data_IF_253358330358
#
_entry.id   IF_253358330358
#
_cell.length_a   1.000
_cell.length_b   1.000
_cell.length_c   1.000
_cell.angle_alpha   90.00
_cell.angle_beta   90.00
_cell.angle_gamma   90.00
#
_symmetry.space_group_name_H-M   'P 1'
#
loop_
_entity.id
_entity.type
_entity.pdbx_description
1 polymer ?
#
# COMPACT_ATOMS: atom_id res chain seq x y z
N UNK A 1 1.22 9.66 -7.30
CA UNK A 1 0.53 8.69 -6.56
C UNK A 1 -0.75 9.12 -6.05
N UNK A 2 -2.26 9.16 -5.73
CA UNK A 2 -3.32 9.46 -5.56
C UNK A 2 -3.75 9.91 -4.05
N UNK A 3 -3.06 8.72 -2.74
CA UNK A 3 -3.74 9.48 -1.78
C UNK A 3 -2.70 9.80 -0.59
N UNK A 4 -1.17 10.17 -1.60
CA UNK A 4 -0.07 10.23 -1.03
C UNK A 4 0.36 8.81 0.27
N UNK A 5 0.15 7.53 -0.03
CA UNK A 5 0.46 6.54 0.82
C UNK A 5 2.19 6.44 1.44
N UNK A 6 2.01 5.81 2.51
CA UNK A 6 3.97 5.36 2.70
C UNK A 6 4.08 3.79 1.56
N UNK A 7 4.15 4.24 0.68
CA UNK A 7 3.65 3.23 -0.61
C UNK A 7 5.37 1.77 -0.09
N UNK A 8 6.27 2.09 0.37
CA UNK A 8 7.50 1.28 0.78
C UNK A 8 6.93 0.44 1.90
N UNK A 9 6.37 1.00 2.53
CA UNK A 9 5.56 0.33 3.89
C UNK A 9 4.42 -0.90 3.69
N UNK A 10 3.53 -0.24 3.17
CA UNK A 10 2.30 -0.93 2.19
C UNK A 10 3.00 -2.28 1.53
N UNK A 11 4.06 -2.19 1.22
CA UNK A 11 4.56 -3.58 0.09
C UNK A 11 5.28 -4.35 0.50
N UNK A 12 5.95 -3.63 1.80
CA UNK A 12 7.51 -4.82 2.23
C UNK A 12 6.31 -4.97 3.87
N UNK A 13 5.52 -4.41 3.84
CA UNK A 13 4.97 -4.80 5.06
C UNK A 13 3.69 -5.66 5.63
N UNK A 14 2.88 -5.04 4.72
CA UNK A 14 1.49 -5.14 4.63
C UNK A 14 0.91 -6.13 3.52
N UNK A 15 2.28 -6.37 2.44
CA UNK A 15 2.28 -6.70 1.17
C UNK A 15 0.94 -6.29 0.32
N UNK A 16 0.31 -5.28 0.35
CA UNK A 16 -0.58 -4.76 -0.60
C UNK A 16 -0.21 -4.08 -1.73
N UNK A 17 0.83 -4.61 -2.66
CA UNK A 17 1.01 -4.36 -3.72
C UNK A 17 -0.07 -3.80 -4.68
N UNK A 18 -1.22 -4.58 -4.88
CA UNK A 18 -2.28 -4.19 -5.50
C UNK A 18 -2.45 -2.46 -5.39
N UNK A 19 -2.86 -2.30 -3.88
CA UNK A 19 -3.35 -0.89 -3.21
C UNK A 19 -2.37 0.03 -3.63
N UNK A 20 -0.99 0.02 -3.82
CA UNK A 20 0.15 0.63 -4.58
C UNK A 20 0.32 0.66 -6.12
N UNK A 21 -0.15 -0.39 -6.38
CA UNK A 21 -0.36 -0.35 -8.22
C UNK A 21 -1.79 0.12 -8.37
N UNK A 22 -2.83 0.31 -7.56
CA UNK A 22 -3.78 0.93 -8.20
C UNK A 22 -4.00 2.66 -7.81
N UNK A 23 -2.95 2.98 -7.06
CA UNK A 23 -3.10 4.45 -6.73
C UNK A 23 -2.23 5.12 -7.73
N UNK A 24 -0.82 3.90 -8.14
CA UNK A 24 -0.13 4.50 -8.66
C UNK A 24 -1.18 5.16 -10.21
N UNK A 25 -1.39 4.24 -10.82
CA UNK A 25 -2.22 3.89 -11.81
C UNK A 25 -3.52 5.71 -12.02
N UNK A 26 -4.34 5.30 -10.67
CA UNK A 26 -5.16 6.41 -10.73
C UNK A 26 -4.32 7.61 -10.29
N UNK A 27 -3.45 7.60 -9.82
CA UNK A 27 -2.68 9.27 -9.58
C UNK A 27 -1.85 9.53 -11.15
N UNK A 28 -1.44 8.98 -11.88
CA UNK A 28 -1.13 9.02 -12.99
C UNK A 28 -2.30 9.76 -14.34
N UNK A 29 -3.88 9.17 -13.62
CA UNK A 29 -4.56 8.89 -14.83
C UNK A 29 -5.39 10.64 -14.03
N UNK A 30 -5.14 10.98 -13.20
CA UNK A 30 -5.83 12.52 -12.55
C UNK A 30 -4.63 13.23 -13.28
N UNK A 31 -3.19 13.70 -12.70
CA UNK A 31 -2.69 14.23 -13.42
C UNK A 31 -2.54 14.13 -15.16
N UNK A 32 -2.66 13.21 -16.01
CA UNK A 32 -2.67 13.36 -17.68
C UNK A 32 -4.13 14.44 -17.75
N UNK A 33 -5.73 14.09 -17.14
CA UNK A 33 -6.67 14.46 -17.05
C UNK A 33 -6.38 16.17 -16.69
N UNK A 34 -5.64 16.43 -15.51
CA UNK A 34 -5.41 17.75 -14.75
C UNK A 34 -4.76 18.65 -15.92
N UNK A 35 -3.58 17.89 -16.87
CA UNK A 35 -2.54 18.37 -17.50
C UNK A 35 -3.40 18.62 -19.33
N UNK A 36 -4.46 18.59 -19.54
CA UNK A 36 -4.91 18.46 -21.01
C UNK A 36 -5.18 17.60 -21.24
N UNK A 37 -5.18 16.02 -20.86
CA UNK A 37 -5.43 15.32 -21.48
C UNK A 37 -4.23 13.91 -22.54
N UNK A 38 -3.26 14.34 -22.45
CA UNK A 38 -1.81 13.98 -23.36
C UNK A 38 -0.60 13.72 -22.35
N UNK A 39 -0.38 14.59 -21.34
CA UNK A 39 0.35 14.60 -20.51
C UNK A 39 1.02 13.17 -19.67
N UNK A 40 1.73 12.69 -20.22
CA UNK A 40 2.40 11.19 -19.91
C UNK A 40 3.40 11.32 -18.47
N UNK A 41 2.78 11.39 -17.20
CA UNK A 41 4.05 11.56 -16.20
C UNK A 41 4.65 10.22 -16.01
N UNK A 42 5.68 10.24 -16.24
CA UNK A 42 6.85 9.01 -16.54
C UNK A 42 7.62 9.32 -14.21
N UNK A 43 7.40 10.10 -14.25
CA UNK A 43 8.37 10.73 -12.14
C UNK A 43 7.49 10.11 -11.97
N UNK A 44 7.90 10.04 -10.31
CA UNK A 44 7.05 9.49 -9.36
C UNK A 44 7.63 10.54 -8.59
N UNK A 45 7.08 11.58 -7.16
CA UNK A 45 7.50 11.52 -6.03
C UNK A 45 7.13 10.23 -5.28
N UNK A 46 8.07 9.70 -4.56
CA UNK A 46 7.86 8.29 -3.66
C UNK A 46 7.29 9.12 -2.70
N UNK A 47 6.22 9.03 -2.04
CA UNK A 47 5.48 9.71 -0.55
C UNK A 47 6.71 9.42 0.61
N UNK A 48 6.66 10.51 0.77
CA UNK A 48 8.10 10.50 2.24
C UNK A 48 9.14 9.96 1.71
N UNK A 49 9.76 9.53 0.42
CA UNK A 49 10.66 8.54 -0.20
C UNK A 49 10.37 7.23 0.57
N UNK A 50 9.62 6.96 1.08
CA UNK A 50 8.80 5.58 1.55
C UNK A 50 9.26 4.28 0.59
N UNK A 51 10.89 4.33 0.53
CA UNK A 51 11.11 3.17 -0.98
C UNK A 51 11.32 1.76 -0.11
N UNK A 52 11.11 0.66 -0.98
CA UNK A 52 11.26 -0.57 -0.70
C UNK A 52 11.36 -1.31 -2.12
N UNK A 53 12.82 -2.04 -2.77
CA UNK A 53 12.92 -2.81 -3.70
C UNK A 53 11.26 -3.85 -4.38
N UNK A 54 10.35 -3.89 -3.86
CA UNK A 54 9.24 -4.28 -4.46
C UNK A 54 8.56 -3.39 -4.83
N UNK A 55 8.64 -2.25 -4.58
CA UNK A 55 8.18 -1.37 -5.81
C UNK A 55 8.59 -1.22 -7.09
N UNK A 56 9.70 -1.52 -7.29
CA UNK A 56 10.26 -1.22 -8.50
C UNK A 56 9.59 -1.89 -9.68
N UNK A 57 9.27 -3.37 -9.66
CA UNK A 57 8.38 -3.85 -10.46
C UNK A 57 7.07 -2.86 -10.67
N UNK A 58 6.26 -2.02 -9.29
CA UNK A 58 5.27 -1.81 -9.55
C UNK A 58 5.21 -0.54 -10.19
N UNK A 59 6.21 0.38 -9.98
CA UNK A 59 6.82 1.41 -10.91
C UNK A 59 6.78 1.21 -12.28
N UNK A 60 7.73 -0.22 -13.08
CA UNK A 60 7.72 -0.54 -13.92
C UNK A 60 6.28 -0.55 -14.99
N UNK A 61 5.65 -1.15 -14.23
CA UNK A 61 4.44 -1.90 -14.92
C UNK A 61 3.71 -0.87 -14.98
N UNK A 62 3.57 0.66 -13.91
CA UNK A 62 3.08 1.52 -13.96
C UNK A 62 3.21 2.52 -15.34
N UNK A 63 4.33 2.17 -16.13
CA UNK A 63 5.02 2.73 -16.79
C UNK A 63 5.75 4.10 -16.23
N UNK A 64 6.31 3.93 -14.97
CA UNK A 64 7.16 5.13 -14.32
C UNK A 64 8.61 4.65 -14.60
N UNK A 65 9.18 5.95 -14.69
CA UNK A 65 10.80 5.52 -15.01
C UNK A 65 11.80 5.98 -14.31
N UNK A 66 11.31 7.21 -13.33
CA UNK A 66 12.41 7.91 -12.45
C UNK A 66 11.47 8.39 -11.16
N UNK A 67 12.17 8.35 -10.13
CA UNK A 67 11.76 8.59 -8.69
C UNK A 67 13.32 9.78 -8.63
N UNK A 68 12.71 10.16 -7.44
CA UNK A 68 13.95 11.10 -6.54
C UNK A 68 13.87 9.98 -4.96
N UNK A 69 15.27 9.81 -4.11
CA UNK A 69 15.25 9.37 -3.14
C UNK A 69 16.15 10.29 -2.01
N UNK A 70 16.70 10.06 -1.08
CA UNK A 70 17.29 10.73 0.11
C UNK A 70 18.84 10.28 0.11
N UNK A 71 20.16 10.85 0.19
CA UNK A 71 21.04 10.83 0.08
C UNK A 71 21.45 10.17 1.38
N UNK A 72 21.25 10.71 2.47
CA UNK A 72 21.83 10.08 4.24
C UNK A 72 21.17 8.58 3.84
N UNK A 73 20.10 8.97 4.06
CA UNK A 73 19.30 7.40 3.92
C UNK A 73 18.91 6.14 3.29
N UNK A 74 18.96 6.69 2.00
CA UNK A 74 19.00 5.99 0.82
C UNK A 74 20.51 5.64 0.66
N UNK A 75 21.29 6.77 -0.48
CA UNK A 75 22.16 6.35 -1.16
C UNK A 75 23.53 6.02 -0.33
N UNK A 76 23.81 6.52 0.86
CA UNK A 76 24.35 6.16 1.68
C UNK A 76 24.82 4.65 1.94
N UNK A 77 23.39 4.12 2.11
CA UNK A 77 23.44 2.54 2.18
C UNK A 77 23.45 1.87 1.59
N UNK A 78 23.59 2.31 -0.06
CA UNK A 78 22.40 1.39 -0.95
C UNK A 78 24.04 0.78 -1.86
N UNK A 79 23.83 -0.26 -2.11
CA UNK A 79 24.60 -1.72 -2.52
C UNK A 79 24.86 -1.47 -3.98
N UNK A 80 26.08 -1.88 -5.12
CA UNK A 80 26.19 -1.93 -6.01
C UNK A 80 26.89 -0.90 -6.95
N UNK A 81 27.11 -0.76 -8.04
CA UNK A 81 28.18 0.59 -8.63
C UNK A 81 28.02 1.71 -8.17
N UNK A 82 28.65 2.58 -7.43
CA UNK A 82 28.14 3.78 -6.53
C UNK A 82 29.61 4.88 -6.84
N UNK A 83 29.36 5.88 -6.77
CA UNK A 83 30.33 7.08 -7.09
C UNK A 83 29.88 8.06 -5.86
N UNK A 84 29.07 8.90 -6.62
CA UNK A 84 28.21 10.00 -5.92
C UNK A 84 27.04 10.28 -6.12
N UNK A 85 26.25 10.81 -5.48
CA UNK A 85 24.76 11.11 -5.59
C UNK A 85 24.47 12.24 -6.60
N UNK A 86 25.81 12.77 -7.15
CA UNK A 86 25.60 13.71 -8.53
C UNK A 86 25.44 13.34 -9.73
N UNK A 87 24.95 12.07 -10.04
CA UNK A 87 24.55 11.55 -11.42
C UNK A 87 23.22 10.24 -11.11
N UNK A 88 22.04 10.27 -12.17
CA UNK A 88 21.61 9.38 -12.48
C UNK A 88 21.72 7.86 -11.87
N UNK A 89 21.07 6.91 -11.29
CA UNK A 89 21.47 5.14 -11.26
C UNK A 89 20.33 4.60 -12.27
N UNK A 90 20.51 3.24 -12.56
CA UNK A 90 19.45 2.10 -12.38
C UNK A 90 19.96 1.45 -11.44
N UNK A 91 18.17 1.55 -10.40
CA UNK A 91 18.20 0.76 -9.73
C UNK A 91 17.28 -1.01 -10.30
N UNK A 92 17.81 -1.90 -10.47
CA UNK A 92 17.15 -3.27 -10.55
C UNK A 92 17.03 -4.10 -9.38
N UNK A 93 15.60 -4.59 -9.71
CA UNK A 93 15.05 -6.02 -8.86
C UNK A 93 15.44 -7.00 -9.46
N UNK A 94 17.14 -7.54 -8.87
CA UNK A 94 17.57 -8.90 -9.65
C UNK A 94 16.10 -10.28 -9.76
N UNK A 95 15.46 -10.38 -9.46
CA UNK A 95 14.36 -11.05 -8.80
C UNK A 95 13.71 -10.59 -10.35
N UNK A 96 13.07 -10.26 -10.58
CA UNK A 96 12.57 -9.68 -11.99
C UNK A 96 12.95 -9.39 -12.76
N UNK A 97 14.07 -8.64 -12.84
CA UNK A 97 15.01 -8.09 -13.95
C UNK A 97 14.36 -6.49 -14.38
N UNK A 98 13.62 -6.54 -13.61
CA UNK A 98 13.20 -4.87 -14.11
C UNK A 98 13.76 -3.57 -13.03
N UNK A 99 13.44 -2.45 -13.70
CA UNK A 99 14.58 -1.29 -13.18
C UNK A 99 13.47 -0.11 -13.22
N UNK A 100 14.21 1.04 -12.49
CA UNK A 100 13.83 2.18 -12.50
C UNK A 100 15.11 3.00 -12.65
N UNK A 101 14.87 4.48 -12.83
CA UNK A 101 15.92 5.24 -12.65
C UNK A 101 15.63 6.41 -11.32
N UNK A 102 17.11 6.50 -10.76
CA UNK A 102 16.74 7.07 -9.44
C UNK A 102 17.65 7.90 -9.57
N UNK A 103 17.21 9.26 -8.89
CA UNK A 103 18.11 10.48 -8.43
C UNK A 103 18.15 10.67 -7.07
N UNK A 104 19.36 11.03 -6.51
CA UNK A 104 19.40 11.56 -5.00
C UNK A 104 19.75 12.98 -5.03
N UNK A 105 18.97 13.53 -3.99
CA UNK A 105 18.58 15.08 -3.30
C UNK A 105 19.70 15.16 -2.56
N UNK A 106 20.97 16.03 -2.55
CA UNK A 106 21.44 16.52 -1.79
C UNK A 106 20.67 17.10 -0.81
N UNK A 107 21.13 16.47 0.61
CA UNK A 107 20.04 16.81 1.59
C UNK A 107 20.52 17.33 2.42
N UNK A 108 21.54 18.25 1.97
CA UNK A 108 22.14 19.44 3.08
C UNK A 108 21.35 20.32 2.80
N UNK A 109 21.65 20.78 0.91
CA UNK A 109 21.02 22.15 0.48
C UNK A 109 19.39 21.69 0.36
N UNK A 110 18.79 20.72 0.50
CA UNK A 110 17.49 20.30 0.48
C UNK A 110 17.03 20.81 1.66
N UNK A 111 17.65 20.54 2.98
CA UNK A 111 17.17 20.86 4.21
C UNK A 111 17.44 22.04 4.49
N UNK A 112 18.16 23.16 3.72
CA UNK A 112 18.80 24.69 4.18
C UNK A 112 17.51 25.08 3.48
N UNK A 113 17.02 24.91 2.22
CA UNK A 113 15.91 25.73 2.01
C UNK A 113 14.44 25.13 2.70
N UNK A 114 14.11 23.52 2.94
CA UNK A 114 13.17 22.81 4.03
C UNK A 114 12.86 23.68 5.08
N UNK A 115 13.75 23.94 5.88
CA UNK A 115 13.68 24.05 7.34
C UNK A 115 14.81 25.33 7.89
N UNK A 116 15.40 25.37 6.95
CA UNK A 116 16.34 26.97 7.96
C UNK A 116 16.82 27.78 7.13
N UNK A 117 15.22 28.72 6.70
CA UNK A 117 14.67 29.66 5.59
C UNK A 117 14.14 30.69 6.66
N UNK A 118 14.68 30.74 7.65
CA UNK A 118 14.53 32.02 8.58
C UNK A 118 15.30 33.18 8.39
N UNK A 119 14.81 33.81 7.71
CA UNK A 119 15.74 35.13 7.27
C UNK A 119 14.58 36.14 7.98
N UNK A 120 15.77 37.40 8.90
CA UNK A 120 14.92 38.30 9.18
C UNK A 120 14.32 39.55 8.29
N UNK A 121 14.97 40.07 7.18
CA UNK A 121 14.71 41.06 6.33
C UNK A 121 15.25 40.51 5.02
N UNK A 122 14.82 41.64 4.17
CA UNK A 122 15.32 41.32 2.56
C UNK A 122 16.55 41.71 2.41
N UNK A 123 17.48 42.17 3.09
CA UNK A 123 18.86 42.02 2.40
C UNK A 123 19.40 40.89 3.14
N UNK A 124 19.11 40.47 4.25
CA UNK A 124 19.51 38.64 4.47
C UNK A 124 19.01 37.90 3.88
N UNK A 125 18.12 37.64 3.21
CA UNK A 125 17.14 36.90 2.37
C UNK A 125 18.09 37.04 0.96
N UNK A 126 18.33 38.35 0.51
CA UNK A 126 18.99 38.27 -0.94
C UNK A 126 20.74 37.96 -0.59
N UNK A 127 21.73 38.40 0.59
CA UNK A 127 22.31 37.66 0.69
C UNK A 127 22.42 36.42 0.87
N UNK A 128 21.78 35.53 1.50
CA UNK A 128 21.65 34.22 1.56
C UNK A 128 21.00 33.53 0.26
N UNK A 129 20.42 33.89 -0.56
CA UNK A 129 20.19 33.74 -2.04
C UNK A 129 21.68 33.67 -2.65
N UNK A 130 21.94 34.81 -2.85
CA UNK A 130 23.99 34.50 -3.29
C UNK A 130 24.63 34.00 -2.76
N UNK A 131 24.72 33.35 -1.38
CA UNK A 131 25.28 32.05 -0.83
C UNK A 131 24.96 31.02 -1.64
N UNK A 132 23.39 30.65 -1.47
CA UNK A 132 23.18 29.57 -1.93
C UNK A 132 23.64 29.22 -3.18
N UNK A 133 23.38 29.64 -4.04
CA UNK A 133 23.82 30.28 -5.66
C UNK A 133 24.84 29.67 -5.41
N UNK A 134 26.03 29.93 -4.85
CA UNK A 134 27.34 30.00 -5.09
C UNK A 134 27.47 28.31 -4.60
N UNK A 135 26.75 27.87 -3.38
CA UNK A 135 26.97 26.50 -3.06
C UNK A 135 26.49 25.28 -3.63
N UNK A 136 25.65 25.98 -4.37
CA UNK A 136 24.74 24.86 -5.91
C UNK A 136 25.94 24.86 -7.26
N UNK A 137 26.99 25.85 -7.43
CA UNK A 137 28.04 26.23 -8.40
C UNK A 137 28.76 25.53 -8.20
N UNK A 138 29.64 25.61 -6.76
CA UNK A 138 31.08 25.04 -5.95
C UNK A 138 30.46 23.30 -6.19
N UNK A 139 29.52 22.82 -6.40
CA UNK A 139 29.20 21.26 -6.72
C UNK A 139 29.82 20.91 -8.35
N UNK A 140 29.59 21.64 -9.48
CA UNK A 140 30.06 21.90 -10.34
C UNK A 140 31.61 21.69 -10.30
N UNK A 141 32.42 22.74 -9.51
CA UNK A 141 33.35 22.94 -9.55
C UNK A 141 34.32 21.83 -9.41
N UNK A 142 34.15 20.88 -8.28
CA UNK A 142 35.11 20.28 -6.88
C UNK A 142 34.22 18.77 -7.56
N UNK A 143 33.27 18.33 -7.61
CA UNK A 143 32.50 17.06 -7.27
C UNK A 143 32.02 16.29 -8.77
N UNK A 144 32.77 16.96 -9.88
CA UNK A 144 32.38 16.60 -11.59
C UNK A 144 31.05 16.05 -11.28
N UNK A 145 30.10 17.19 -10.88
CA UNK A 145 28.57 16.88 -10.32
C UNK A 145 27.77 17.07 -12.16
N UNK A 146 27.28 15.69 -12.66
CA UNK A 146 26.34 15.67 -13.79
C UNK A 146 25.11 16.80 -13.37
N UNK A 147 24.93 16.12 -12.51
CA UNK A 147 23.42 16.64 -12.11
C UNK A 147 23.11 17.07 -10.10
N UNK A 148 22.74 17.97 -9.63
CA UNK A 148 22.22 18.27 -8.37
C UNK A 148 21.13 18.35 -8.38
N UNK A 149 20.25 17.53 -7.27
CA UNK A 149 18.42 17.48 -7.23
C UNK A 149 18.86 18.33 -6.18
N UNK A 150 18.08 19.34 -5.58
CA UNK A 150 17.36 19.65 -4.36
C UNK A 150 15.61 19.17 -4.59
N UNK A 151 15.36 18.65 -3.45
CA UNK A 151 14.10 17.77 -3.37
C UNK A 151 13.46 18.36 -2.06
N UNK A 152 12.37 18.82 -2.21
CA UNK A 152 11.54 19.59 -0.22
C UNK A 152 10.05 19.64 -0.55
N UNK A 153 9.20 19.78 0.17
CA UNK A 153 7.94 19.57 0.35
C UNK A 153 7.70 21.14 -0.11
N UNK A 154 6.66 21.35 -0.90
CA UNK A 154 6.39 23.08 -2.02
C UNK A 154 6.14 24.17 -1.09
N UNK A 155 5.26 23.63 0.43
CA UNK A 155 5.22 24.50 1.29
C UNK A 155 6.39 24.46 2.67
N UNK A 156 7.18 24.00 2.79
CA UNK A 156 7.93 23.63 3.65
C UNK A 156 8.44 25.80 3.63
N UNK A 157 8.53 26.18 2.60
CA UNK A 157 9.21 27.89 2.45
C UNK A 157 8.46 28.33 3.12
N UNK A 158 6.82 28.28 3.18
CA UNK A 158 6.09 29.05 3.57
C UNK A 158 5.57 28.70 5.51
N UNK A 159 5.30 27.43 5.72
CA UNK A 159 5.00 26.88 7.04
C UNK A 159 6.13 27.01 8.41
N UNK A 160 7.20 26.82 7.91
CA UNK A 160 8.47 26.85 8.53
C UNK A 160 9.55 27.76 8.69
N UNK A 161 8.90 28.80 8.13
CA UNK A 161 9.66 30.02 7.80
C UNK A 161 9.00 30.79 8.81
N UNK A 162 9.99 31.50 10.03
CA UNK A 162 9.80 32.82 10.71
C UNK A 162 8.95 33.71 9.93
N UNK A 163 9.35 34.33 8.45
CA UNK A 163 9.25 35.29 7.80
C UNK A 163 8.81 35.16 6.15
N UNK A 164 8.09 34.10 5.98
CA UNK A 164 7.52 33.64 4.97
C UNK A 164 7.71 35.17 3.88
N UNK A 165 7.68 36.26 3.46
CA UNK A 165 7.70 37.17 2.62
C UNK A 165 9.11 37.47 2.72
N UNK A 166 10.39 37.08 3.38
CA UNK A 166 11.55 37.70 2.88
C UNK A 166 11.98 36.06 2.28
N UNK A 167 11.17 35.10 2.94
CA UNK A 167 12.05 33.95 2.29
C UNK A 167 11.15 34.11 0.92
N UNK A 168 10.08 34.17 0.53
CA UNK A 168 9.84 34.64 -0.99
C UNK A 168 11.25 35.31 -1.57
N UNK A 169 11.35 36.78 -1.23
CA UNK A 169 12.54 37.41 -1.72
C UNK A 169 13.57 36.61 -2.20
N UNK A 170 13.46 35.74 -0.89
CA UNK A 170 15.34 34.64 -1.00
C UNK A 170 15.04 33.54 -2.39
N UNK A 171 13.80 33.40 -2.32
CA UNK A 171 13.44 32.19 -3.39
C UNK A 171 13.53 33.26 -5.18
N UNK A 172 12.85 34.12 -4.95
CA UNK A 172 13.14 34.90 -6.70
C UNK A 172 14.50 35.55 -6.51
N UNK A 173 15.35 35.86 -5.78
CA UNK A 173 16.82 36.28 -6.29
C UNK A 173 17.45 35.41 -6.40
N UNK A 174 16.94 33.92 -5.68
CA UNK A 174 18.05 32.50 -6.34
C UNK A 174 17.85 32.11 -7.29
N UNK A 175 15.96 32.36 -7.31
CA UNK A 175 16.01 31.87 -9.51
C UNK A 175 16.65 32.89 -10.54
N UNK A 176 16.89 33.88 -9.83
CA UNK A 176 17.94 35.18 -10.49
C UNK A 176 18.90 34.48 -10.77
N UNK A 177 19.98 34.53 -9.55
CA UNK A 177 21.25 33.97 -9.68
C UNK A 177 21.28 32.29 -10.35
N UNK A 178 20.67 31.76 -9.95
CA UNK A 178 20.45 30.47 -10.51
C UNK A 178 20.21 30.78 -12.70
N UNK A 179 19.61 31.30 -12.86
CA UNK A 179 19.16 31.99 -14.02
C UNK A 179 20.72 32.27 -14.65
N UNK A 180 20.87 33.07 -13.81
CA UNK A 180 22.38 33.96 -14.51
C UNK A 180 23.51 32.98 -14.57
N UNK A 181 23.78 32.15 -13.06
CA UNK A 181 24.73 31.17 -13.41
C UNK A 181 24.41 30.07 -15.12
N UNK A 182 23.25 29.86 -15.00
CA UNK A 182 22.90 29.00 -16.60
C UNK A 182 23.30 30.02 -17.62
N UNK A 183 22.73 31.23 -17.96
CA UNK A 183 23.28 31.81 -18.91
C UNK A 183 24.68 31.79 -19.01
N UNK A 184 25.56 32.09 -18.07
CA UNK A 184 27.16 32.58 -17.79
C UNK A 184 27.56 30.71 -18.01
N UNK A 185 26.61 29.81 -18.53
CA UNK A 185 26.88 28.08 -18.74
C UNK A 185 27.69 27.47 -17.71
N UNK A 186 27.34 27.69 -16.75
CA UNK A 186 27.86 26.87 -15.49
C UNK A 186 27.05 25.76 -15.60
N UNK A 187 26.08 25.32 -15.34
CA UNK A 187 25.03 24.55 -15.87
C UNK A 187 24.12 25.03 -16.29
N UNK A 188 23.26 23.52 -16.41
CA UNK A 188 21.55 23.85 -17.14
C UNK A 188 20.40 23.97 -15.89
N UNK A 189 19.88 24.55 -15.84
CA UNK A 189 18.54 24.49 -14.66
C UNK A 189 17.57 23.30 -15.74
N UNK A 190 17.36 22.17 -15.09
CA UNK A 190 16.82 21.07 -15.96
C UNK A 190 15.51 20.10 -15.20
N UNK A 191 14.58 19.85 -15.91
CA UNK A 191 14.01 19.04 -15.49
C UNK A 191 14.21 17.30 -15.40
N UNK A 192 13.97 16.74 -14.44
CA UNK A 192 14.34 15.12 -14.56
C UNK A 192 13.93 14.89 -15.54
N UNK A 193 13.35 14.81 -16.31
CA UNK A 193 12.98 14.34 -17.40
C UNK A 193 14.45 14.64 -18.62
N UNK A 194 14.61 15.89 -18.75
CA UNK A 194 15.18 16.41 -19.47
C UNK A 194 16.97 15.84 -19.10
N UNK A 195 16.74 15.74 -17.47
CA UNK A 195 18.56 15.09 -17.23
C UNK A 195 18.23 13.57 -17.16
N UNK A 196 17.20 13.00 -17.72
CA UNK A 196 17.13 11.55 -17.80
C UNK A 196 17.24 11.07 -19.75
N UNK A 197 16.94 12.00 -20.23
CA UNK A 197 17.57 12.07 -21.77
C UNK A 197 18.61 12.32 -22.00
N UNK A 198 18.98 13.00 -20.96
CA UNK A 198 21.15 13.84 -21.57
C UNK A 198 21.82 13.34 -20.62
N UNK A 199 21.30 12.66 -19.86
CA UNK A 199 22.96 12.34 -18.89
C UNK A 199 22.41 10.54 -18.84
N UNK A 200 23.56 9.86 -18.76
CA UNK A 200 23.58 8.53 -19.10
C UNK A 200 23.24 7.39 -17.94
N UNK A 201 22.35 7.02 -17.08
CA UNK A 201 22.68 6.30 -15.94
C UNK A 201 23.86 5.04 -16.72
N UNK A 202 24.66 5.00 -16.26
CA UNK A 202 25.98 3.76 -16.09
C UNK A 202 25.82 3.08 -15.22
N UNK A 203 25.27 3.67 -14.33
CA UNK A 203 25.89 2.73 -12.52
C UNK A 203 24.60 2.25 -11.86
N UNK A 204 25.12 0.70 -11.88
CA UNK A 204 23.41 0.20 -11.28
C UNK A 204 23.95 0.29 -10.04
N UNK A 205 22.31 0.12 -9.18
CA UNK A 205 22.02 -0.15 -7.91
C UNK A 205 21.53 -1.29 -7.75
N UNK A 206 21.78 -2.48 -7.28
CA UNK A 206 20.97 -3.49 -6.82
C UNK A 206 20.47 -3.55 -5.61
N UNK A 207 20.91 -2.77 -4.20
CA UNK A 207 20.14 -2.14 -3.21
C UNK A 207 19.94 -1.50 -3.20
N UNK A 208 18.24 -0.74 -2.65
CA UNK A 208 18.52 0.55 -1.80
C UNK A 208 17.75 0.22 -0.50
N UNK A 209 17.99 0.07 0.79
CA UNK A 209 17.41 0.24 2.02
C UNK A 209 15.69 0.58 2.14
N UNK A 210 15.02 -0.48 2.46
CA UNK A 210 13.63 0.05 2.27
C UNK A 210 13.47 0.68 4.04
N UNK A 211 13.34 2.24 3.71
CA UNK A 211 12.71 3.12 4.91
C UNK A 211 12.60 4.32 3.92
N UNK A 212 12.75 5.28 4.90
CA UNK A 212 12.06 7.18 4.46
C UNK A 212 13.25 8.13 4.52
N UNK A 213 12.62 9.09 3.77
CA UNK A 213 14.09 10.06 4.00
C UNK A 213 14.49 10.34 5.31
N UNK A 214 13.39 10.06 6.76
CA UNK A 214 13.67 10.24 7.95
C UNK A 214 14.79 8.87 8.60
N UNK A 215 15.37 8.11 7.36
CA UNK A 215 15.80 6.60 7.87
C UNK A 215 14.72 5.32 8.41
N UNK A 216 13.36 5.72 8.62
CA UNK A 216 12.89 4.62 9.86
C UNK A 216 11.12 5.27 9.17
N UNK A 217 10.45 4.37 9.47
CA UNK A 217 9.05 4.18 9.62
C UNK A 217 8.37 4.76 10.54
N UNK A 218 9.06 5.45 11.85
CA UNK A 218 8.67 5.81 12.97
C UNK A 218 7.73 6.62 13.23
N UNK A 219 7.82 7.24 12.48
CA UNK A 219 6.54 8.77 12.45
C UNK A 219 5.25 8.08 11.83
N UNK A 220 5.03 7.16 11.03
CA UNK A 220 3.79 6.48 10.62
C UNK A 220 3.74 5.57 11.55
N UNK A 221 4.49 4.76 12.19
CA UNK A 221 4.57 3.82 13.40
C UNK A 221 5.65 3.63 14.09
N UNK A 222 4.97 3.69 15.40
CA UNK A 222 5.61 3.37 16.66
C UNK A 222 5.79 4.44 17.48
N UNK A 223 5.59 5.96 16.89
CA UNK A 223 6.38 6.67 17.80
C UNK A 223 4.40 7.81 18.33
N UNK A 224 3.50 7.19 17.64
CA UNK A 224 1.98 7.24 18.96
C UNK A 224 1.92 5.48 18.92
N UNK A 225 2.06 5.38 20.17
CA UNK A 225 1.66 3.90 20.77
C UNK A 225 0.41 3.20 19.97
N UNK A 226 -0.48 4.54 19.90
CA UNK A 226 -1.61 3.69 19.07
C UNK A 226 -1.56 3.07 17.16
N UNK A 227 -0.18 3.76 17.10
CA UNK A 227 0.09 3.49 15.46
C UNK A 227 -0.38 1.66 15.14
N UNK A 228 0.30 0.64 15.90
CA UNK A 228 0.01 -0.55 15.50
C UNK A 228 -1.48 -0.82 15.82
N UNK A 229 -2.04 -0.48 16.38
CA UNK A 229 -3.52 -0.68 16.46
C UNK A 229 -4.35 -0.70 15.58
N UNK A 230 -3.81 0.69 15.01
CA UNK A 230 -4.47 1.23 13.76
C UNK A 230 -4.22 0.88 12.21
N UNK A 231 -2.90 0.27 12.11
CA UNK A 231 -2.48 -0.41 10.79
C UNK A 231 -2.88 -1.74 10.83
N UNK A 232 -3.05 -2.70 12.03
CA UNK A 232 -4.14 -3.85 12.15
C UNK A 232 -5.25 -3.63 11.88
N UNK A 233 -6.46 -2.80 12.37
CA UNK A 233 -7.15 -2.30 11.58
C UNK A 233 -7.23 -2.09 10.26
N UNK A 234 -6.61 -1.24 9.49
CA UNK A 234 -6.17 -1.28 8.30
C UNK A 234 -6.13 -2.58 7.24
N UNK A 235 -5.04 -3.31 7.89
CA UNK A 235 -4.75 -4.48 7.53
C UNK A 235 -6.27 -5.32 7.52
N UNK A 236 -6.97 -5.86 8.43
CA UNK A 236 -8.84 -6.12 8.77
C UNK A 236 -8.89 -5.93 7.43
N UNK A 237 -9.83 -4.54 7.33
CA UNK A 237 -10.39 -4.07 6.66
C UNK A 237 -9.89 -4.46 5.05
N UNK A 238 -8.28 -4.19 4.38
CA UNK A 238 -7.67 -4.78 3.54
C UNK A 238 -7.80 -6.62 2.82
N UNK A 239 -8.22 -7.09 4.46
CA UNK A 239 -8.33 -8.22 3.99
C UNK A 239 -10.13 -8.86 3.27
N UNK A 240 -10.78 -7.85 4.49
CA UNK A 240 -12.51 -8.04 4.03
C UNK A 240 -12.45 -7.79 2.57
N UNK A 241 -11.36 -7.13 1.82
CA UNK A 241 -11.94 -6.38 0.31
C UNK A 241 -11.47 -7.79 -0.44
N UNK A 242 -10.36 -7.66 -0.16
CA UNK A 242 -9.88 -9.44 -0.79
C UNK A 242 -11.23 -10.04 -0.83
N UNK A 243 -10.78 -10.72 0.82
CA UNK A 243 -12.19 -12.17 0.91
C UNK A 243 -12.92 -11.56 0.00
N UNK A 244 -13.97 -10.39 -0.02
CA UNK A 244 -15.14 -9.97 -1.19
C UNK A 244 -14.75 -10.01 -2.28
N UNK A 245 -13.49 -9.55 -2.94
CA UNK A 245 -13.11 -9.84 -3.71
C UNK A 245 -13.32 -11.20 -4.61
N UNK A 246 -12.24 -12.11 -4.09
CA UNK A 246 -12.22 -13.21 -4.22
C UNK A 246 -13.77 -14.26 -4.29
N UNK A 247 -14.22 -13.79 -3.21
CA UNK A 247 -15.78 -14.20 -2.89
C UNK A 247 -16.65 -13.94 -4.40
N UNK A 248 -16.79 -12.60 -4.85
CA UNK A 248 -17.32 -12.62 -6.22
C UNK A 248 -16.56 -13.00 -7.46
N UNK A 249 -15.38 -13.42 -7.52
CA UNK A 249 -14.43 -14.11 -8.39
C UNK A 249 -13.42 -13.01 -9.31
N UNK A 250 -13.37 -11.48 -8.55
CA UNK A 250 -13.32 -10.17 -9.11
C UNK A 250 -13.59 -9.28 -8.60
N UNK A 251 -12.86 -7.71 -8.91
CA UNK A 251 -13.46 -6.41 -8.56
C UNK A 251 -15.01 -6.28 -8.98
N UNK A 252 -15.95 -5.24 -8.81
CA UNK A 252 -16.94 -4.74 -8.65
C UNK A 252 -17.05 -3.07 -8.28
N UNK A 253 -18.42 -2.42 -8.57
CA UNK A 253 -18.54 -1.19 -7.85
C UNK A 253 -18.13 -0.98 -6.48
N UNK A 254 -18.74 -1.78 -5.46
CA UNK A 254 -18.23 -1.71 -4.48
C UNK A 254 -17.28 -1.94 -3.85
N UNK A 255 -16.82 -3.11 -4.49
CA UNK A 255 -15.01 -3.33 -4.04
C UNK A 255 -13.72 -1.98 -4.00
N UNK A 256 -14.43 -1.92 -5.40
CA UNK A 256 -13.36 -0.54 -5.97
C UNK A 256 -13.46 0.77 -4.69
N UNK A 257 -15.11 0.95 -4.80
CA UNK A 257 -15.13 1.93 -3.52
C UNK A 257 -14.60 1.53 -2.52
N UNK A 258 -14.61 0.91 -1.62
CA UNK A 258 -13.88 0.29 -0.63
C UNK A 258 -12.48 0.42 -0.66
N UNK A 259 -11.88 -0.04 -1.99
CA UNK A 259 -10.26 0.10 -1.70
C UNK A 259 -10.58 1.64 -2.04
N UNK A 260 -10.57 2.46 -2.98
CA UNK A 260 -10.77 3.98 -2.68
C UNK A 260 -10.96 4.81 -1.47
N UNK A 261 -11.77 4.00 -0.68
CA UNK A 261 -12.04 4.37 0.64
C UNK A 261 -10.59 4.21 1.85
N UNK A 262 -9.83 3.09 1.61
CA UNK A 262 -9.16 2.48 1.95
C UNK A 262 -7.73 3.09 1.42
N UNK A 263 -7.47 3.54 0.64
CA UNK A 263 -6.35 4.55 0.16
C UNK A 263 -6.51 6.16 0.55
N UNK A 264 -7.84 6.68 1.25
CA UNK A 264 -8.02 7.41 1.85
C UNK A 264 -7.56 7.50 3.50
N UNK A 265 -7.56 6.30 4.02
CA UNK A 265 -7.38 5.58 4.74
C UNK A 265 -6.02 5.27 5.56
N UNK A 266 -5.34 5.18 4.22
CA UNK A 266 -3.84 4.80 4.39
C UNK A 266 -3.09 5.89 4.10
N UNK A 267 -3.58 7.15 3.84
CA UNK A 267 -2.91 9.00 3.48
C UNK A 267 -1.77 9.12 4.68
N UNK A 268 -0.68 9.12 4.33
CA UNK A 268 0.46 9.13 4.94
C UNK A 268 0.18 10.25 6.21
N UNK A 269 -0.27 11.74 6.18
CA UNK A 269 -0.17 12.57 6.66
C UNK A 269 -1.48 12.38 7.79
N UNK A 270 -2.40 11.49 7.67
CA UNK A 270 -2.94 11.18 8.59
C UNK A 270 -2.37 10.86 9.86
N UNK A 271 -0.66 9.79 9.38
CA UNK A 271 -0.66 8.86 10.10
C UNK A 271 0.82 9.48 10.55
N UNK A 272 1.30 10.80 10.30
CA UNK A 272 2.21 11.52 10.94
C UNK A 272 2.26 11.49 12.05
N UNK A 273 3.25 11.29 13.29
CA UNK A 273 2.83 11.14 14.73
C UNK A 273 2.69 12.86 15.35
N UNK A 274 3.57 13.87 14.62
CA UNK A 274 2.87 15.16 15.00
C UNK A 274 1.32 15.79 15.00
N UNK A 275 1.08 15.24 13.67
CA UNK A 275 -0.30 15.13 12.63
C UNK A 275 -1.42 14.42 12.74
N UNK A 276 -1.05 13.13 13.81
CA UNK A 276 -1.61 11.89 13.93
C UNK A 276 -3.31 12.62 13.87
N UNK A 277 -3.66 12.02 13.21
CA UNK A 277 -5.44 12.29 12.62
C UNK A 277 -6.31 10.68 13.00
N UNK A 278 -7.05 9.80 14.06
CA UNK A 278 -7.36 8.60 14.13
C UNK A 278 -8.90 8.90 13.76
N UNK A 279 -9.03 10.26 14.19
CA UNK A 279 -10.80 10.46 13.49
C UNK A 279 -10.68 10.21 11.66
N UNK A 280 -10.27 10.72 11.18
CA UNK A 280 -10.01 10.74 10.12
C UNK A 280 -9.56 9.28 9.11
N UNK A 281 -8.81 8.79 9.74
CA UNK A 281 -8.59 7.38 9.73
C UNK A 281 -9.97 6.21 9.77
N UNK A 282 -10.44 6.41 11.03
CA UNK A 282 -11.69 5.73 11.20
C UNK A 282 -12.53 5.98 10.78
N UNK A 283 -12.67 7.40 10.14
CA UNK A 283 -14.15 7.26 9.34
C UNK A 283 -13.79 6.38 7.73
N UNK A 284 -12.46 6.40 7.13
CA UNK A 284 -12.51 6.04 5.89
C UNK A 284 -12.39 4.62 5.94
N UNK A 285 -12.13 3.96 6.98
CA UNK A 285 -12.17 2.48 7.63
C UNK A 285 -13.11 1.95 7.57
N UNK A 286 -14.07 2.77 8.24
CA UNK A 286 -15.07 2.96 8.58
C UNK A 286 -16.26 2.78 7.33
N UNK A 287 -15.78 3.30 6.47
CA UNK A 287 -16.66 3.96 5.10
C UNK A 287 -16.58 2.50 4.22
N UNK A 288 -14.97 1.97 4.08
CA UNK A 288 -14.79 0.72 3.78
C UNK A 288 -15.11 -0.49 3.93
N UNK A 289 -14.98 -0.66 5.83
CA UNK A 289 -15.71 -1.85 6.22
C UNK A 289 -17.37 -1.82 5.63
N UNK A 290 -17.80 -0.88 5.79
CA UNK A 290 -19.87 -0.37 5.92
C UNK A 290 -19.80 -1.50 4.48
N UNK A 291 -19.04 -0.49 3.29
CA UNK A 291 -19.30 -1.69 1.84
C UNK A 291 -19.12 -2.48 1.81
N UNK A 292 -17.90 -3.12 2.55
CA UNK A 292 -18.44 -4.71 2.22
C UNK A 292 -18.63 -5.40 2.89
N UNK A 293 -19.18 -5.30 4.28
CA UNK A 293 -19.77 -6.32 5.38
C UNK A 293 -21.14 -6.26 4.87
N UNK A 294 -21.63 -4.98 4.36
CA UNK A 294 -23.04 -5.33 4.17
C UNK A 294 -23.44 -6.15 3.02
N UNK A 295 -22.66 -6.32 1.89
CA UNK A 295 -22.16 -7.10 0.94
C UNK A 295 -22.02 -8.63 1.32
N UNK A 296 -21.29 -9.03 2.27
CA UNK A 296 -20.86 -9.87 2.55
C UNK A 296 -22.02 -10.51 3.34
N UNK A 297 -22.57 -9.90 4.29
CA UNK A 297 -23.77 -10.35 4.74
C UNK A 297 -25.01 -10.78 3.84
N UNK A 298 -25.13 -10.92 2.64
CA UNK A 298 -25.65 -10.94 1.62
C UNK A 298 -25.61 -12.35 1.48
N UNK A 299 -24.48 -13.65 1.84
CA UNK A 299 -23.73 -14.48 1.63
C UNK A 299 -24.38 -14.93 3.42
N UNK A 300 -24.93 -16.10 3.59
CA UNK A 300 -25.36 -16.44 4.53
C UNK A 300 -25.84 -18.08 4.75
N UNK A 301 -25.99 -18.96 5.98
CA UNK A 301 -26.18 -19.87 5.99
C UNK A 301 -27.57 -19.80 6.49
N UNK A 302 -28.18 -20.11 5.24
CA UNK A 302 -29.90 -20.35 5.92
C UNK A 302 -30.22 -20.98 7.23
N UNK A 303 -29.46 -22.52 6.17
CA UNK A 303 -30.00 -23.71 7.69
C UNK A 303 -28.83 -24.32 7.17
N UNK A 304 -28.66 -25.88 8.34
CA UNK A 304 -28.39 -26.78 8.70
C UNK A 304 -28.34 -27.59 9.38
N UNK A 305 -28.42 -28.46 8.97
CA UNK A 305 -28.86 -29.92 9.37
C UNK A 305 -28.13 -31.15 9.31
N UNK A 306 -28.48 -32.01 10.22
CA UNK A 306 -28.17 -34.06 9.81
C UNK A 306 -29.09 -34.29 8.77
N UNK A 307 -28.92 -34.74 7.99
CA UNK A 307 -29.83 -35.52 6.95
C UNK A 307 -30.51 -36.87 7.58
N UNK A 308 -29.81 -37.29 8.18
CA UNK A 308 -30.33 -38.71 9.22
C UNK A 308 -29.80 -38.37 11.04
N UNK A 309 -30.27 -39.34 11.77
CA UNK A 309 -29.95 -39.62 13.04
C UNK A 309 -28.79 -39.97 13.18
N UNK A 310 -27.35 -39.57 13.51
CA UNK A 310 -26.51 -40.01 13.86
C UNK A 310 -26.00 -41.02 14.97
N UNK A 311 -25.30 -42.08 14.07
CA UNK A 311 -24.69 -43.05 15.30
C UNK A 311 -22.89 -43.12 15.47
N UNK A 312 -22.29 -43.14 16.64
CA UNK A 312 -21.37 -43.42 16.76
C UNK A 312 -20.39 -44.43 15.31
N UNK A 313 -19.16 -44.07 15.00
CA UNK A 313 -18.31 -44.67 13.69
C UNK A 313 -18.92 -44.45 12.72
N UNK A 314 -20.17 -43.73 12.45
CA UNK A 314 -20.72 -43.77 11.08
C UNK A 314 -20.66 -42.29 10.29
N UNK A 315 -20.77 -42.73 8.82
CA UNK A 315 -20.86 -41.58 7.95
C UNK A 315 -22.34 -41.13 7.99
N UNK A 316 -22.66 -39.68 7.89
CA UNK A 316 -23.61 -39.29 7.47
C UNK A 316 -23.53 -37.53 6.67
N UNK A 317 -24.00 -36.97 6.53
CA UNK A 317 -24.02 -35.75 5.99
C UNK A 317 -25.19 -34.85 6.92
N UNK A 318 -24.29 -33.66 7.04
CA UNK A 318 -24.80 -31.90 7.09
C UNK A 318 -25.15 -31.71 5.85
N UNK A 319 -26.82 -31.31 5.75
CA UNK A 319 -26.91 -30.78 4.81
C UNK A 319 -26.85 -29.09 5.48
N UNK A 320 -26.27 -27.97 4.26
CA UNK A 320 -26.10 -27.03 4.79
C UNK A 320 -26.81 -26.38 3.26
N UNK A 321 -27.70 -25.40 3.75
CA UNK A 321 -27.95 -24.07 2.62
C UNK A 321 -27.77 -23.11 2.72
N UNK A 322 -26.73 -22.70 1.62
CA UNK A 322 -26.33 -21.20 2.00
C UNK A 322 -27.35 -20.10 0.55
N UNK A 323 -27.58 -19.31 0.92
CA UNK A 323 -28.30 -18.17 0.26
C UNK A 323 -27.09 -17.20 -0.20
N UNK A 324 -27.20 -16.99 -1.59
CA UNK A 324 -26.14 -15.87 -1.92
C UNK A 324 -27.63 -14.82 -2.58
N UNK A 325 -27.47 -13.81 -1.96
CA UNK A 325 -28.50 -12.82 -2.03
C UNK A 325 -27.75 -11.45 -3.32
N UNK A 326 -26.60 -11.77 -3.46
CA UNK A 326 -25.62 -10.82 -4.55
C UNK A 326 -26.27 -11.22 -6.09
N UNK A 327 -26.18 -10.30 -6.69
CA UNK A 327 -26.30 -10.21 -8.52
C UNK A 327 -25.62 -11.11 -8.81
N UNK A 328 -24.33 -11.46 -7.83
CA UNK A 328 -23.05 -11.62 -8.72
C UNK A 328 -23.12 -13.82 -8.20
N UNK A 329 -22.71 -14.99 -9.08
CA UNK A 329 -22.21 -15.67 -9.17
C UNK A 329 -20.82 -15.33 -7.42
N UNK A 330 -20.94 -16.59 -6.66
CA UNK A 330 -20.11 -16.44 -5.55
C UNK A 330 -19.27 -17.84 -5.40
N UNK A 331 -17.94 -17.73 -5.13
CA UNK A 331 -17.32 -18.44 -4.94
C UNK A 331 -16.65 -19.01 -3.48
N UNK A 332 -17.40 -20.23 -2.39
CA UNK A 332 -17.25 -19.88 -1.42
C UNK A 332 -17.07 -21.49 -0.70
N UNK A 333 -15.82 -21.39 0.23
CA UNK A 333 -15.86 -22.81 0.84
C UNK A 333 -16.68 -23.23 2.09
N UNK A 334 -16.71 -24.31 1.97
CA UNK A 334 -17.95 -24.94 3.78
C UNK A 334 -16.94 -24.97 4.44
N UNK A 335 -16.73 -25.51 5.71
CA UNK A 335 -15.89 -25.41 6.20
C UNK A 335 -16.39 -26.57 7.76
N UNK A 336 -16.65 -27.07 8.18
CA UNK A 336 -17.23 -27.77 9.55
C UNK A 336 -15.84 -28.61 10.69
N UNK A 337 -16.42 -27.74 11.79
CA UNK A 337 -15.25 -27.83 12.84
C UNK A 337 -16.18 -28.36 14.10
N UNK A 338 -16.05 -29.67 14.75
CA UNK A 338 -16.16 -30.33 15.81
C UNK A 338 -15.31 -31.05 16.91
N UNK A 339 -15.70 -31.27 18.03
CA UNK A 339 -14.49 -32.48 18.55
C UNK A 339 -15.20 -33.61 18.31
N UNK A 340 -16.64 -33.91 18.07
CA UNK A 340 -17.34 -35.12 18.20
C UNK A 340 -17.46 -35.46 16.78
N UNK A 341 -16.75 -34.87 15.68
CA UNK A 341 -16.77 -35.06 14.36
C UNK A 341 -15.85 -34.90 13.26
N UNK A 342 -15.50 -35.78 12.19
CA UNK A 342 -14.46 -35.27 11.27
C UNK A 342 -14.73 -35.34 10.13
N UNK A 343 -14.47 -34.25 8.97
CA UNK A 343 -15.02 -34.11 7.52
C UNK A 343 -14.01 -35.15 6.86
N UNK A 344 -14.68 -35.80 6.24
CA UNK A 344 -14.13 -37.31 5.55
C UNK A 344 -13.00 -36.64 4.16
N UNK A 345 -13.29 -36.02 3.71
CA UNK A 345 -12.74 -34.87 2.45
C UNK A 345 -11.92 -33.63 2.56
N UNK A 346 -11.15 -33.67 3.32
CA UNK A 346 -10.29 -31.94 3.38
C UNK A 346 -10.28 -30.93 2.08
N UNK A 347 -10.16 -32.27 1.15
CA UNK A 347 -10.28 -30.64 -0.32
C UNK A 347 -11.67 -29.89 -0.51
N UNK A 348 -12.13 -29.47 0.35
CA UNK A 348 -13.25 -28.16 0.00
C UNK A 348 -12.72 -27.17 -1.12
N UNK A 349 -13.36 -27.46 -2.41
CA UNK A 349 -12.96 -27.01 -3.74
C UNK A 349 -14.42 -25.95 -3.38
N UNK A 350 -14.27 -24.86 -3.68
CA UNK A 350 -14.93 -23.78 -3.28
C UNK A 350 -16.48 -24.26 -4.45
N UNK A 351 -17.33 -23.77 -3.81
CA UNK A 351 -18.81 -24.04 -4.28
C UNK A 351 -19.07 -22.33 -5.25
N UNK A 352 -19.83 -23.13 -6.09
CA UNK A 352 -20.08 -22.20 -7.57
C UNK A 352 -21.67 -21.60 -6.74
N UNK A 353 -21.91 -20.65 -5.99
CA UNK A 353 -23.44 -20.60 -5.72
C UNK A 353 -23.75 -19.46 -6.80
N UNK A 354 -25.03 -19.37 -7.62
CA UNK A 354 -25.65 -18.93 -8.83
C UNK A 354 -26.22 -17.59 -8.11
N UNK A 355 -25.96 -16.36 -8.56
CA UNK A 355 -26.71 -14.90 -8.25
C UNK A 355 -28.23 -15.14 -7.72
N UNK A 356 -28.65 -14.62 -6.86
CA UNK A 356 -30.10 -14.32 -6.28
C UNK A 356 -30.40 -15.75 -6.51
N UNK A 357 -30.01 -16.94 -5.42
CA UNK A 357 -29.95 -18.09 -5.74
C UNK A 357 -29.71 -18.72 -4.09
N UNK A 358 -30.54 -19.79 -3.51
CA UNK A 358 -29.85 -21.06 -2.69
C UNK A 358 -28.87 -21.67 -3.58
N UNK A 359 -28.15 -22.36 -2.85
CA UNK A 359 -27.30 -23.97 -2.74
C UNK A 359 -27.62 -24.60 -1.39
N UNK A 360 -28.02 -25.96 -2.08
CA UNK A 360 -27.60 -27.54 -0.56
C UNK A 360 -26.75 -28.25 -0.87
N UNK A 361 -26.08 -28.49 -0.05
CA UNK A 361 -25.10 -29.38 -0.19
C UNK A 361 -25.17 -30.38 1.40
N UNK A 362 -24.59 -31.58 0.39
CA UNK A 362 -24.41 -32.81 1.43
C UNK A 362 -23.21 -32.27 1.77
N UNK A 363 -22.52 -32.15 3.28
CA UNK A 363 -21.22 -32.53 3.25
C UNK A 363 -20.94 -33.87 4.55
N UNK A 364 -19.78 -34.89 4.02
CA UNK A 364 -19.99 -35.93 4.58
C UNK A 364 -18.77 -35.99 5.60
N UNK A 365 -19.11 -36.28 6.77
CA UNK A 365 -18.61 -36.44 8.56
C UNK A 365 -18.69 -37.26 8.55
N UNK A 366 -17.67 -37.86 9.69
CA UNK A 366 -17.90 -38.95 10.38
C UNK A 366 -18.21 -38.68 11.81
N UNK A 367 -19.21 -39.45 12.49
CA UNK A 367 -19.15 -39.25 14.29
C UNK A 367 -18.04 -39.87 14.65
N UNK A 368 -17.17 -39.67 15.51
CA UNK A 368 -16.12 -40.09 16.16
C UNK A 368 -16.51 -40.56 17.72
N UNK A 369 -17.43 -39.70 18.13
CA UNK A 369 -17.79 -39.92 19.98
C UNK A 369 -19.53 -39.93 19.65
N UNK A 370 -19.76 -40.77 20.44
CA UNK A 370 -21.42 -40.71 21.25
C UNK A 370 -21.46 -39.33 22.01
N UNK A 371 -22.24 -38.63 22.30
CA UNK A 371 -23.32 -37.45 22.75
C UNK A 371 -23.54 -36.37 21.87
N UNK A 372 -23.54 -35.33 22.97
CA UNK A 372 -23.96 -33.74 22.22
C UNK A 372 -23.00 -33.02 21.92
N UNK A 373 -23.03 -32.90 20.69
CA UNK A 373 -21.96 -31.87 20.51
C UNK A 373 -22.32 -30.92 19.39
N UNK A 374 -21.70 -29.64 19.57
CA UNK A 374 -21.70 -28.15 19.25
C UNK A 374 -21.17 -28.65 17.63
N UNK A 375 -21.26 -28.70 16.68
CA UNK A 375 -21.15 -28.07 15.09
C UNK A 375 -20.98 -26.96 14.62
N UNK A 376 -19.95 -26.50 14.18
CA UNK A 376 -20.00 -24.98 13.44
C UNK A 376 -19.77 -24.96 12.07
N UNK A 377 -20.66 -24.83 11.14
CA UNK A 377 -20.17 -24.56 10.13
C UNK A 377 -19.85 -23.36 9.82
N UNK A 378 -19.24 -23.07 8.81
CA UNK A 378 -18.59 -21.67 8.14
C UNK A 378 -18.48 -21.77 7.00
N UNK A 379 -19.19 -20.33 6.19
CA UNK A 379 -18.85 -19.98 5.41
C UNK A 379 -17.26 -18.88 5.28
N UNK A 380 -16.48 -19.92 4.55
CA UNK A 380 -14.70 -18.76 4.59
C UNK A 380 -14.37 -18.63 3.23
N UNK A 381 -14.11 -17.46 2.92
CA UNK A 381 -13.21 -17.32 1.01
C UNK A 381 -12.21 -16.19 1.87
N UNK A 382 -11.10 -16.58 0.58
CA UNK A 382 -9.57 -16.37 0.96
C UNK A 382 -9.00 -16.17 2.54
N UNK A 383 -9.21 -17.13 3.38
CA UNK A 383 -9.03 -17.51 4.78
C UNK A 383 -9.47 -16.31 5.30
N UNK A 384 -10.96 -15.68 5.35
CA UNK A 384 -11.49 -15.10 6.08
C UNK A 384 -13.24 -15.49 6.36
N UNK A 385 -14.02 -15.82 7.27
CA UNK A 385 -14.86 -16.04 7.78
C UNK A 385 -16.13 -15.20 7.49
N UNK A 386 -17.07 -15.17 6.53
CA UNK A 386 -18.14 -14.64 5.78
C UNK A 386 -19.22 -14.69 6.78
N UNK A 387 -19.25 -16.16 6.96
CA UNK A 387 -20.97 -16.23 7.88
C UNK A 387 -20.57 -17.58 8.84
N UNK A 388 -21.33 -18.06 9.91
CA UNK A 388 -21.11 -19.18 10.21
C UNK A 388 -22.55 -19.69 11.26
N UNK A 389 -22.83 -20.50 11.70
CA UNK A 389 -23.78 -21.39 12.28
C UNK A 389 -23.15 -22.48 13.08
N UNK A 390 -23.96 -22.34 14.29
CA UNK A 390 -23.61 -23.47 15.04
C UNK A 390 -25.21 -24.66 15.17
N UNK A 391 -24.61 -25.98 15.08
CA UNK A 391 -25.57 -26.69 15.12
C UNK A 391 -25.74 -27.70 16.35
N UNK A 392 -26.46 -28.51 16.58
CA UNK A 392 -26.17 -29.35 17.78
C UNK A 392 -26.49 -30.51 17.33
N UNK A 393 -25.76 -31.65 17.62
CA UNK A 393 -25.78 -33.06 17.14
C UNK A 393 -25.45 -34.22 17.86
N UNK A 394 -26.88 -34.44 18.24
CA UNK A 394 -26.72 -35.52 18.97
C UNK A 394 -26.28 -37.28 17.92
N UNK A 395 -25.45 -37.89 18.61
CA UNK A 395 -24.64 -38.68 17.91
C UNK A 395 -24.85 -40.14 18.93
N UNK A 396 -26.06 -40.58 19.06
CA UNK A 396 -26.04 -41.98 19.32
C UNK A 396 -25.16 -42.94 19.52
N UNK A 397 -24.86 -43.59 21.06
CA UNK A 397 -23.63 -44.92 20.74
C UNK A 397 -24.28 -45.62 19.86
N UNK A 398 -23.57 -46.83 18.78
CA UNK A 398 -23.82 -47.78 18.13
C UNK A 398 -23.68 -49.19 19.13
N UNK A 399 -24.72 -49.60 19.25
CA UNK A 399 -24.78 -51.02 19.78
C UNK A 399 -23.98 -52.37 19.04
N UNK A 400 -22.98 -52.77 19.70
CA UNK A 400 -22.76 -54.01 18.73
C UNK A 400 -24.11 -55.13 18.47
N UNK A 401 -23.66 -55.87 17.21
CA UNK A 401 -24.83 -56.60 16.76
C UNK A 401 -25.06 -57.97 17.77
N UNK A 402 -26.36 -58.23 18.22
CA UNK A 402 -26.96 -59.35 19.05
C UNK A 402 -26.05 -60.32 18.76
N UNK A 403 -25.08 -60.90 19.69
CA UNK A 403 -24.56 -62.22 19.44
C UNK A 403 -25.00 -63.41 19.52
N UNK A 404 -24.62 -64.07 18.16
CA UNK A 404 -25.25 -65.00 17.68
C UNK A 404 -24.89 -66.72 18.08
#
# INVERSE_FOLDING_TARGET
>A
MYAHTIAGFLTDVMKAHDIVYEEIAYGKKITEETMGGSYEAQGIWTPEMAFSMDLIPIYYDNGIKYTVLDEVHHFNHAEGDKNSIYEPYIVIDTSSGKYIYVLFRDSELSNIMSFNNNFYDEIHAWRNAYEYSLRIAHKWFIEEAKSVVIALDGENWMIFSKNPPATAIFLDKLAIYLETLQDMSFFKLSTLREIMENIPASKVLTNIPTNTWLGTFRKWRGERQEHEQYWVRAYEIYRKINCYEKLIGGKDQNSRRARWSLWHALDSDYWWAEFWSPSIINMWLAEARNIVESNLKKVHIREAKTDREPFEDEEFNILVIVDNELDKDIYVTVTIGSPGLIMIRDELKPLIIKAKSSYARKIPVKAIYSGLFLVVISLVSNGVLIDSKTVEVNIKPKLPPNPH
#
